data_IF_372034672309
#
_entry.id   IF_372034672309
#
_cell.length_a   1.000
_cell.length_b   1.000
_cell.length_c   1.000
_cell.angle_alpha   90.00
_cell.angle_beta   90.00
_cell.angle_gamma   90.00
#
_symmetry.space_group_name_H-M   'P 1'
#
loop_
_entity.id
_entity.type
_entity.pdbx_description
1 polymer ?
#
# COMPACT_ATOMS: atom_id res chain seq x y z
N UNK A 1 2.34 -31.60 1.09
CA UNK A 1 1.77 -32.01 2.45
C UNK A 1 0.65 -32.59 1.91
N UNK A 2 0.10 -33.30 2.62
CA UNK A 2 -1.40 -33.95 2.09
C UNK A 2 -2.34 -33.06 2.93
N UNK A 3 -3.43 -32.45 2.73
CA UNK A 3 -3.97 -31.91 3.44
C UNK A 3 -5.14 -32.52 3.79
N UNK A 4 -4.98 -33.05 4.92
CA UNK A 4 -5.80 -34.02 5.73
C UNK A 4 -7.47 -33.11 5.47
N UNK A 5 -8.03 -34.05 5.72
CA UNK A 5 -9.43 -33.61 5.70
C UNK A 5 -10.16 -32.83 6.96
N UNK A 6 -9.35 -33.27 8.28
CA UNK A 6 -10.16 -33.46 9.32
C UNK A 6 -9.34 -31.50 9.76
N UNK A 7 -8.37 -31.46 9.42
CA UNK A 7 -7.35 -30.11 9.24
C UNK A 7 -8.00 -29.14 8.60
N UNK A 8 -8.81 -29.99 7.43
CA UNK A 8 -9.21 -28.62 6.87
C UNK A 8 -10.68 -28.43 7.32
N UNK A 9 -11.41 -29.36 8.04
CA UNK A 9 -12.93 -28.83 8.63
C UNK A 9 -12.59 -28.28 9.68
N UNK A 10 -11.15 -28.24 10.71
CA UNK A 10 -10.78 -27.51 11.62
C UNK A 10 -10.60 -25.89 11.30
N UNK A 11 -9.90 -25.86 10.02
CA UNK A 11 -9.80 -24.50 9.22
C UNK A 11 -11.19 -23.43 8.71
N UNK A 12 -11.70 -24.63 8.20
CA UNK A 12 -12.90 -23.62 8.05
C UNK A 12 -13.87 -23.11 9.24
N UNK A 13 -13.66 -23.97 10.12
CA UNK A 13 -14.35 -23.86 11.32
C UNK A 13 -13.80 -22.45 12.11
N UNK A 14 -12.20 -22.41 11.89
CA UNK A 14 -11.41 -21.24 12.54
C UNK A 14 -11.91 -19.93 11.60
N UNK A 15 -11.93 -20.20 10.59
CA UNK A 15 -12.34 -18.92 10.08
C UNK A 15 -13.74 -18.86 10.35
N UNK A 16 -14.85 -19.24 10.05
CA UNK A 16 -16.50 -18.59 10.62
C UNK A 16 -16.49 -19.06 11.98
N UNK A 17 -15.61 -19.33 12.64
CA UNK A 17 -15.81 -18.67 14.61
C UNK A 17 -16.82 -19.96 14.59
N UNK A 18 -17.02 -21.46 14.15
CA UNK A 18 -17.77 -22.64 14.32
C UNK A 18 -17.25 -23.18 15.15
N UNK A 19 -18.06 -24.43 15.78
CA UNK A 19 -17.62 -25.62 16.37
C UNK A 19 -18.09 -26.81 15.29
N UNK A 20 -16.41 -27.10 14.88
CA UNK A 20 -17.31 -28.76 13.80
C UNK A 20 -17.12 -30.12 15.14
N UNK A 21 -18.14 -30.75 14.60
CA UNK A 21 -17.90 -32.32 15.35
C UNK A 21 -17.96 -33.08 14.07
N UNK A 22 -17.66 -34.64 13.77
CA UNK A 22 -17.20 -35.40 12.65
C UNK A 22 -18.53 -36.50 13.49
N UNK A 23 -18.97 -37.08 12.55
CA UNK A 23 -20.04 -38.21 12.44
C UNK A 23 -19.68 -38.85 11.34
N UNK A 24 -19.40 -40.13 11.58
CA UNK A 24 -18.83 -40.98 10.45
C UNK A 24 -18.29 -40.15 9.34
N UNK A 25 -19.20 -40.25 8.24
CA UNK A 25 -18.93 -39.69 6.89
C UNK A 25 -18.97 -37.78 6.72
N UNK A 26 -19.43 -37.49 7.98
CA UNK A 26 -19.81 -36.02 7.38
C UNK A 26 -19.18 -35.15 8.75
N UNK A 27 -19.21 -33.81 8.77
CA UNK A 27 -18.84 -33.14 9.55
C UNK A 27 -19.59 -32.03 9.65
N UNK A 28 -19.86 -31.78 10.96
CA UNK A 28 -21.45 -30.70 11.50
C UNK A 28 -20.99 -29.57 12.00
N UNK A 29 -21.20 -28.48 11.39
CA UNK A 29 -20.58 -26.94 11.76
C UNK A 29 -22.19 -26.70 12.82
N UNK A 30 -21.86 -26.45 13.81
CA UNK A 30 -23.03 -25.71 14.47
C UNK A 30 -22.36 -24.07 14.50
N UNK A 31 -23.82 -23.60 14.09
CA UNK A 31 -23.90 -22.15 13.95
C UNK A 31 -25.34 -21.72 15.22
N UNK A 32 -24.74 -20.93 16.37
CA UNK A 32 -25.03 -20.91 17.34
C UNK A 32 -26.09 -22.15 17.92
N UNK A 33 -26.84 -22.20 17.87
CA UNK A 33 -27.71 -23.24 19.34
C UNK A 33 -29.00 -23.94 18.94
N UNK A 34 -29.24 -23.49 17.84
CA UNK A 34 -30.41 -24.05 16.83
C UNK A 34 -29.89 -24.60 15.45
N UNK A 35 -28.63 -24.13 14.42
CA UNK A 35 -28.77 -24.77 13.15
C UNK A 35 -27.45 -25.17 13.07
N UNK A 36 -27.56 -26.22 12.14
CA UNK A 36 -26.35 -27.20 12.18
C UNK A 36 -25.67 -26.83 10.27
N UNK A 37 -25.28 -26.87 10.02
CA UNK A 37 -24.70 -27.41 8.46
C UNK A 37 -23.92 -28.94 8.31
N UNK A 38 -24.34 -29.56 7.68
CA UNK A 38 -23.15 -30.98 7.39
C UNK A 38 -22.83 -30.70 6.21
N UNK A 39 -21.39 -31.42 5.96
CA UNK A 39 -20.97 -31.54 5.11
C UNK A 39 -20.61 -33.01 4.75
N UNK A 40 -20.14 -33.43 3.50
CA UNK A 40 -19.42 -34.92 3.37
C UNK A 40 -18.19 -34.66 3.33
N UNK A 41 -17.53 -35.52 3.99
CA UNK A 41 -16.33 -36.32 3.16
C UNK A 41 -15.33 -36.10 2.18
N UNK A 42 -16.41 -36.23 1.25
CA UNK A 42 -16.25 -36.52 0.05
C UNK A 42 -15.95 -35.15 -0.79
N UNK A 43 -16.76 -34.03 0.05
CA UNK A 43 -16.49 -32.30 -0.63
C UNK A 43 -15.75 -32.09 -0.16
N UNK A 44 -14.87 -31.99 1.05
CA UNK A 44 -13.56 -31.80 2.10
C UNK A 44 -12.90 -31.97 0.98
N UNK A 45 -12.59 -33.59 0.90
CA UNK A 45 -11.68 -34.30 0.20
C UNK A 45 -11.15 -33.66 -1.16
N UNK A 46 -12.41 -33.22 -1.99
CA UNK A 46 -12.60 -32.76 -3.15
C UNK A 46 -11.87 -31.25 -3.19
N UNK A 47 -12.09 -30.37 -2.09
CA UNK A 47 -11.53 -29.17 -1.68
C UNK A 47 -9.96 -29.18 -1.24
N UNK A 48 -9.63 -30.45 -0.60
CA UNK A 48 -8.47 -30.78 -0.51
C UNK A 48 -7.38 -30.72 -1.75
N UNK A 49 -8.22 -31.65 -2.48
CA UNK A 49 -7.24 -32.53 -3.37
C UNK A 49 -7.20 -31.06 -4.28
N UNK A 50 -8.10 -30.05 -4.72
CA UNK A 50 -8.31 -29.14 -5.33
C UNK A 50 -6.67 -27.86 -4.44
N UNK A 51 -7.15 -28.05 -3.72
CA UNK A 51 -5.41 -26.61 -2.93
C UNK A 51 -4.67 -27.44 -3.40
N UNK A 52 -4.21 -28.88 -2.87
CA UNK A 52 -3.14 -29.28 -3.55
C UNK A 52 -2.57 -29.49 -5.19
N UNK A 53 -3.26 -29.03 -5.59
CA UNK A 53 -2.98 -29.16 -7.14
C UNK A 53 -3.06 -27.85 -7.83
N UNK A 54 -3.34 -26.49 -6.41
CA UNK A 54 -2.69 -24.95 -6.84
C UNK A 54 -1.21 -24.69 -6.03
N UNK A 55 -0.31 -24.29 -7.01
CA UNK A 55 1.00 -24.00 -6.68
C UNK A 55 1.06 -22.37 -6.90
N UNK A 56 1.78 -21.58 -5.69
CA UNK A 56 1.89 -20.33 -5.50
C UNK A 56 3.26 -19.87 -7.05
N UNK A 57 2.28 -19.04 -7.41
CA UNK A 57 3.11 -18.09 -8.68
C UNK A 57 3.77 -17.03 -7.80
N UNK A 58 2.66 -15.31 -8.09
CA UNK A 58 4.22 -13.88 -7.59
C UNK A 58 2.62 -13.56 -6.77
N UNK A 59 3.07 -13.11 -5.77
CA UNK A 59 2.27 -11.89 -5.00
C UNK A 59 1.09 -13.31 -4.10
N UNK A 60 0.31 -12.56 -4.52
CA UNK A 60 -1.08 -13.40 -4.28
C UNK A 60 -1.88 -14.48 -5.01
N UNK A 61 -0.61 -14.57 -6.54
CA UNK A 61 -1.72 -15.62 -7.32
C UNK A 61 -1.11 -16.70 -7.09
N UNK A 62 -2.01 -17.62 -7.41
CA UNK A 62 -1.82 -19.62 -7.33
C UNK A 62 -2.07 -19.67 -8.89
N UNK A 63 -1.73 -21.28 -9.14
CA UNK A 63 -2.14 -21.66 -10.20
C UNK A 63 -1.97 -23.16 -10.24
N UNK A 64 -3.07 -23.67 -10.76
CA UNK A 64 -2.60 -25.06 -11.85
C UNK A 64 -2.73 -25.27 -13.33
N UNK A 65 -1.87 -26.19 -13.32
CA UNK A 65 -2.16 -26.59 -15.14
C UNK A 65 -3.62 -26.08 -15.84
N UNK A 66 -4.35 -26.12 -14.97
CA UNK A 66 -6.39 -25.55 -15.80
C UNK A 66 -6.76 -24.35 -14.74
N UNK A 67 -6.25 -23.76 -14.05
CA UNK A 67 -6.86 -22.64 -12.91
C UNK A 67 -5.56 -21.96 -12.78
N UNK A 68 -6.22 -20.37 -12.61
CA UNK A 68 -5.73 -19.35 -12.30
C UNK A 68 -6.27 -19.10 -11.34
N UNK A 69 -5.98 -18.29 -10.11
CA UNK A 69 -6.95 -17.06 -9.02
C UNK A 69 -5.85 -16.07 -8.46
N UNK A 70 -6.09 -15.07 -8.13
CA UNK A 70 -5.17 -13.69 -7.62
C UNK A 70 -5.92 -12.83 -7.10
N UNK A 71 -5.99 -12.40 -5.79
CA UNK A 71 -6.78 -11.64 -4.91
C UNK A 71 -6.46 -10.02 -5.91
N UNK A 72 -7.69 -9.05 -6.00
CA UNK A 72 -7.92 -8.75 -6.49
C UNK A 72 -9.24 -7.43 -5.80
N UNK A 73 -8.68 -6.49 -5.95
CA UNK A 73 -9.39 -5.37 -5.13
C UNK A 73 -9.60 -3.59 -5.94
N UNK A 74 -10.84 -3.11 -5.96
CA UNK A 74 -11.03 -1.71 -6.17
C UNK A 74 -9.95 -0.63 -5.69
N UNK A 75 -9.60 0.13 -6.99
CA UNK A 75 -8.64 1.42 -6.32
C UNK A 75 -9.97 2.20 -6.04
N UNK A 76 -10.98 2.43 -5.91
CA UNK A 76 -11.67 3.37 -5.24
C UNK A 76 -13.09 2.64 -4.89
N UNK A 77 -13.38 3.25 -3.80
CA UNK A 77 -14.77 2.66 -2.80
C UNK A 77 -15.74 2.31 -3.98
N UNK A 78 -16.10 1.89 -4.54
CA UNK A 78 -17.67 1.04 -5.62
C UNK A 78 -18.72 0.67 -4.70
N UNK A 79 -19.15 1.20 -3.80
CA UNK A 79 -20.32 0.34 -2.87
C UNK A 79 -21.57 -0.60 -3.51
N UNK A 80 -21.75 0.27 -4.97
CA UNK A 80 -23.23 -0.50 -5.71
C UNK A 80 -21.79 -1.72 -6.72
N UNK A 81 -20.74 -1.84 -7.14
CA UNK A 81 -19.94 -2.65 -7.76
C UNK A 81 -19.86 -3.70 -6.89
N UNK A 82 -19.31 -3.46 -5.72
CA UNK A 82 -19.11 -4.57 -4.62
C UNK A 82 -20.57 -5.77 -5.14
N UNK A 83 -21.96 -4.81 -5.05
CA UNK A 83 -23.19 -5.19 -4.82
C UNK A 83 -23.41 -6.47 -5.78
N UNK A 84 -22.74 -6.08 -7.02
CA UNK A 84 -23.15 -6.86 -8.46
C UNK A 84 -22.20 -7.26 -8.51
N UNK A 85 -20.67 -7.30 -8.43
CA UNK A 85 -19.54 -8.55 -8.34
C UNK A 85 -19.99 -9.26 -7.26
N UNK A 86 -21.10 -9.32 -6.52
CA UNK A 86 -20.86 -10.25 -5.12
C UNK A 86 -21.70 -11.58 -5.65
N UNK A 87 -22.56 -11.24 -6.50
CA UNK A 87 -23.26 -12.43 -7.48
C UNK A 87 -21.98 -13.19 -8.32
N UNK A 88 -21.00 -12.94 -8.69
CA UNK A 88 -19.83 -13.11 -9.72
C UNK A 88 -20.43 -12.67 -11.07
N UNK A 89 -19.46 -11.70 -11.19
CA UNK A 89 -19.02 -12.17 -12.98
C UNK A 89 -18.76 -12.79 -13.39
N UNK A 90 -19.22 -13.54 -14.58
CA UNK A 90 -18.34 -14.54 -15.32
C UNK A 90 -18.51 -14.02 -16.89
N UNK A 91 -17.37 -14.44 -17.23
CA UNK A 91 -17.22 -13.97 -19.05
C UNK A 91 -16.74 -15.56 -19.80
N UNK A 92 -16.97 -15.93 -20.59
CA UNK A 92 -16.59 -16.88 -21.26
C UNK A 92 -16.04 -16.74 -22.86
N UNK A 93 -15.58 -17.33 -22.84
CA UNK A 93 -14.43 -17.63 -24.09
C UNK A 93 -14.99 -18.86 -24.61
N UNK A 94 -16.17 -19.68 -25.12
CA UNK A 94 -16.64 -20.74 -25.95
C UNK A 94 -15.54 -21.35 -26.75
N UNK A 95 -14.73 -20.39 -27.88
CA UNK A 95 -13.75 -20.86 -28.88
C UNK A 95 -12.56 -21.19 -28.28
N UNK A 96 -12.09 -20.82 -27.15
CA UNK A 96 -10.83 -20.98 -26.74
C UNK A 96 -11.02 -21.85 -25.36
N UNK A 97 -12.44 -22.15 -24.77
CA UNK A 97 -12.21 -23.17 -23.73
C UNK A 97 -11.96 -22.48 -22.37
N UNK A 98 -12.25 -21.09 -22.55
CA UNK A 98 -11.27 -19.96 -20.93
C UNK A 98 -12.80 -19.52 -20.32
N UNK A 99 -12.93 -19.44 -19.14
CA UNK A 99 -13.74 -18.78 -18.54
C UNK A 99 -12.91 -17.74 -17.36
N UNK A 100 -13.13 -16.75 -17.31
CA UNK A 100 -13.03 -15.76 -16.19
C UNK A 100 -14.23 -15.34 -14.99
N UNK A 101 -13.99 -15.60 -13.87
CA UNK A 101 -14.94 -15.09 -12.96
C UNK A 101 -14.16 -14.13 -11.86
N UNK A 102 -14.99 -13.39 -11.85
CA UNK A 102 -14.55 -12.24 -10.69
C UNK A 102 -15.44 -12.30 -9.53
N UNK A 103 -15.40 -12.52 -8.24
CA UNK A 103 -16.13 -12.83 -7.27
C UNK A 103 -15.49 -13.18 -6.40
N UNK A 104 -16.18 -13.68 -5.13
CA UNK A 104 -15.34 -14.34 -3.81
C UNK A 104 -14.12 -15.47 -4.27
N UNK A 105 -13.35 -15.09 -3.22
CA UNK A 105 -12.26 -16.48 -3.96
C UNK A 105 -12.54 -18.14 -3.26
N UNK A 106 -12.02 -18.89 -3.66
CA UNK A 106 -12.29 -20.13 -3.75
C UNK A 106 -12.02 -20.85 -2.58
N UNK A 107 -12.83 -22.00 -1.96
CA UNK A 107 -12.14 -22.32 -0.68
C UNK A 107 -10.78 -22.46 -0.68
N UNK A 108 -10.48 -23.24 -1.26
CA UNK A 108 -8.67 -23.23 -1.58
C UNK A 108 -8.30 -22.00 -1.64
N UNK A 109 -8.54 -20.86 -2.33
CA UNK A 109 -7.82 -19.51 -2.19
C UNK A 109 -7.65 -18.81 -0.63
N UNK A 110 -9.12 -19.07 -0.09
CA UNK A 110 -9.31 -18.91 1.33
C UNK A 110 -8.46 -19.29 2.63
N UNK A 111 -8.13 -21.04 2.38
CA UNK A 111 -7.28 -21.39 3.19
C UNK A 111 -5.42 -20.61 3.20
N UNK A 112 -5.37 -20.82 1.99
CA UNK A 112 -3.83 -20.09 1.82
C UNK A 112 -4.03 -18.64 2.33
N UNK A 113 -4.83 -17.62 2.38
CA UNK A 113 -4.75 -16.77 2.79
C UNK A 113 -4.61 -17.10 4.37
N UNK A 114 -5.43 -18.02 5.30
CA UNK A 114 -5.79 -17.98 6.14
C UNK A 114 -3.87 -18.57 7.06
N UNK A 115 -3.45 -19.24 6.33
CA UNK A 115 -2.01 -19.92 6.13
C UNK A 115 -1.09 -18.94 6.28
N UNK A 116 -1.43 -17.93 5.25
CA UNK A 116 -0.49 -16.82 5.49
C UNK A 116 -0.87 -15.55 6.72
N UNK A 117 -1.71 -15.46 7.15
CA UNK A 117 -2.15 -15.22 8.26
C UNK A 117 -1.78 -15.59 9.74
N UNK A 118 -1.72 -16.73 9.28
CA UNK A 118 -0.70 -17.15 10.73
C UNK A 118 0.40 -16.68 10.80
N UNK A 119 1.43 -17.69 9.60
CA UNK A 119 2.35 -17.13 9.07
C UNK A 119 2.98 -15.90 9.51
N UNK A 120 2.07 -14.85 9.80
CA UNK A 120 2.21 -13.45 10.08
C UNK A 120 1.82 -13.30 11.30
N UNK A 121 1.08 -14.02 12.27
CA UNK A 121 0.63 -13.95 13.93
C UNK A 121 -0.83 -13.68 13.66
N UNK A 122 -1.64 -13.25 12.76
CA UNK A 122 -2.90 -12.50 12.51
C UNK A 122 -3.66 -13.76 12.62
N UNK A 123 -5.16 -13.80 13.37
CA UNK A 123 -6.19 -14.49 13.59
C UNK A 123 -6.43 -14.47 12.12
N UNK A 124 -6.74 -16.00 12.10
CA UNK A 124 -7.90 -16.47 10.69
C UNK A 124 -9.13 -15.94 10.37
N UNK A 125 -9.50 -15.11 11.32
CA UNK A 125 -11.68 -14.95 11.35
C UNK A 125 -11.11 -13.30 10.60
N UNK A 126 -9.77 -12.71 10.78
CA UNK A 126 -9.84 -11.50 10.01
C UNK A 126 -9.75 -11.40 8.55
N UNK A 127 -10.44 -13.15 8.24
CA UNK A 127 -10.60 -12.53 6.27
C UNK A 127 -12.26 -12.63 6.71
N UNK A 128 -13.41 -13.04 7.77
CA UNK A 128 -14.47 -12.52 7.80
C UNK A 128 -14.78 -10.71 7.62
N UNK A 129 -15.74 -10.53 6.96
CA UNK A 129 -15.92 -8.82 7.30
C UNK A 129 -16.80 -8.26 8.16
N UNK A 130 -16.78 -7.56 8.83
CA UNK A 130 -17.19 -6.79 9.59
C UNK A 130 -18.02 -7.62 10.90
N UNK A 131 -18.74 -7.31 11.26
CA UNK A 131 -19.86 -8.19 12.49
C UNK A 131 -20.54 -9.12 11.25
N UNK A 132 -20.32 -10.10 10.54
CA UNK A 132 -20.39 -11.36 10.13
C UNK A 132 -21.29 -12.32 11.05
N UNK A 133 -22.34 -12.54 11.10
CA UNK A 133 -23.60 -13.40 11.84
C UNK A 133 -23.92 -14.31 10.81
N UNK A 134 -23.31 -15.59 10.99
CA UNK A 134 -23.64 -16.74 10.24
C UNK A 134 -25.53 -16.75 10.42
N UNK A 135 -25.33 -17.14 11.77
CA UNK A 135 -26.69 -17.18 12.60
C UNK A 135 -28.08 -16.28 11.57
N UNK A 136 -27.76 -15.25 11.50
CA UNK A 136 -28.35 -14.06 10.85
C UNK A 136 -28.75 -14.79 9.42
N UNK A 137 -27.96 -14.60 8.59
CA UNK A 137 -27.75 -15.21 7.20
C UNK A 137 -28.63 -15.77 6.76
N UNK A 138 -28.41 -16.96 7.65
CA UNK A 138 -29.17 -18.91 7.10
C UNK A 138 -30.52 -17.95 7.80
N UNK A 139 -31.10 -17.41 8.93
CA UNK A 139 -32.84 -17.11 9.11
C UNK A 139 -33.01 -16.16 8.22
N UNK A 140 -32.05 -15.12 7.60
CA UNK A 140 -32.95 -14.69 6.51
C UNK A 140 -33.61 -15.23 5.41
N UNK A 141 -32.71 -16.26 5.04
CA UNK A 141 -32.84 -17.04 3.98
C UNK A 141 -33.32 -18.32 3.88
N UNK A 142 -33.88 -18.85 4.60
CA UNK A 142 -34.37 -19.90 5.08
C UNK A 142 -34.90 -20.98 3.94
N UNK A 143 -34.61 -20.72 2.57
CA UNK A 143 -35.30 -21.46 1.78
C UNK A 143 -33.75 -21.84 0.63
N UNK A 144 -33.06 -21.70 1.32
CA UNK A 144 -31.79 -21.99 0.82
C UNK A 144 -31.04 -23.14 1.64
N UNK A 145 -30.94 -24.51 0.76
CA UNK A 145 -30.00 -25.16 1.22
C UNK A 145 -28.73 -24.82 1.40
N UNK A 146 -28.21 -24.24 2.50
CA UNK A 146 -26.26 -23.99 3.22
C UNK A 146 -25.49 -24.68 3.27
N UNK A 147 -24.65 -24.92 2.20
CA UNK A 147 -23.09 -25.64 2.57
C UNK A 147 -22.19 -24.65 3.49
N UNK A 148 -21.17 -25.36 3.79
CA UNK A 148 -20.27 -24.88 5.23
C UNK A 148 -19.41 -23.82 4.06
N UNK A 149 -19.44 -24.10 3.08
CA UNK A 149 -18.13 -23.37 1.64
C UNK A 149 -19.04 -22.42 1.01
N UNK A 150 -20.71 -22.52 0.95
CA UNK A 150 -21.50 -21.05 1.32
C UNK A 150 -21.47 -20.28 2.07
N UNK A 151 -21.21 -20.54 3.09
CA UNK A 151 -20.91 -19.52 4.24
C UNK A 151 -19.42 -19.05 4.41
N UNK A 152 -18.56 -19.28 4.24
CA UNK A 152 -17.38 -19.18 4.12
C UNK A 152 -17.01 -18.33 2.97
N UNK A 153 -17.76 -18.17 1.88
CA UNK A 153 -18.24 -17.33 0.50
C UNK A 153 -18.50 -15.62 0.87
N UNK A 154 -19.63 -16.08 1.65
CA UNK A 154 -20.47 -15.25 2.03
C UNK A 154 -19.59 -14.39 3.14
N UNK A 155 -19.16 -14.82 4.15
CA UNK A 155 -18.24 -14.66 5.31
C UNK A 155 -17.19 -13.39 4.57
N UNK A 156 -16.13 -13.40 3.67
CA UNK A 156 -15.57 -12.51 3.39
C UNK A 156 -15.55 -11.16 2.07
N UNK A 157 -15.00 -10.37 2.33
CA UNK A 157 -15.01 -8.97 1.22
C UNK A 157 -14.06 -9.07 0.35
N UNK A 158 -13.28 -9.97 0.35
CA UNK A 158 -12.29 -10.57 -0.40
C UNK A 158 -12.69 -10.74 -1.83
N UNK A 159 -12.04 -10.19 -3.12
CA UNK A 159 -12.62 -10.69 -4.08
C UNK A 159 -11.04 -11.35 -4.96
N UNK A 160 -11.86 -12.45 -6.06
CA UNK A 160 -10.49 -12.65 -6.76
C UNK A 160 -10.74 -13.16 -8.41
N UNK A 161 -9.93 -12.42 -8.79
CA UNK A 161 -10.44 -12.87 -10.56
C UNK A 161 -9.87 -14.53 -10.20
N UNK A 162 -10.58 -15.00 -11.06
CA UNK A 162 -10.47 -16.53 -11.31
C UNK A 162 -10.62 -16.86 -12.79
N UNK A 163 -9.56 -17.59 -13.43
CA UNK A 163 -9.23 -18.35 -14.71
C UNK A 163 -9.57 -19.97 -14.84
N UNK A 164 -10.50 -20.63 -15.71
CA UNK A 164 -10.48 -21.90 -15.57
C UNK A 164 -10.41 -22.27 -16.92
N UNK A 165 -9.34 -22.91 -17.61
CA UNK A 165 -9.17 -23.41 -18.53
C UNK A 165 -9.34 -24.58 -18.95
N UNK A 166 -10.03 -25.29 -20.12
CA UNK A 166 -10.30 -26.68 -20.37
C UNK A 166 -8.79 -27.84 -20.88
N UNK A 167 -7.87 -27.03 -21.56
CA UNK A 167 -6.86 -27.07 -21.66
C UNK A 167 -5.86 -26.92 -20.89
N UNK A 168 -4.64 -27.50 -20.25
CA UNK A 168 -3.56 -27.50 -19.55
C UNK A 168 -2.94 -26.35 -20.52
N UNK A 169 -2.13 -25.56 -19.17
CA UNK A 169 -1.59 -23.91 -19.54
C UNK A 169 -0.12 -23.73 -18.77
N UNK A 170 0.74 -23.61 -19.25
CA UNK A 170 1.80 -23.40 -18.68
C UNK A 170 1.72 -22.07 -17.73
N UNK A 171 1.96 -21.86 -16.50
CA UNK A 171 1.99 -21.24 -15.16
C UNK A 171 2.12 -19.70 -15.43
N UNK A 172 2.99 -19.52 -15.85
CA UNK A 172 3.56 -18.26 -16.76
C UNK A 172 2.72 -17.40 -17.73
N UNK A 173 1.54 -18.19 -17.98
CA UNK A 173 0.86 -18.25 -19.21
C UNK A 173 -0.60 -17.61 -19.10
N UNK A 174 -1.05 -17.53 -17.49
CA UNK A 174 -1.43 -16.62 -16.88
C UNK A 174 -1.75 -15.62 -17.05
N UNK A 175 -0.78 -14.90 -16.36
CA UNK A 175 -0.27 -13.11 -16.72
C UNK A 175 -1.30 -12.51 -17.70
N UNK A 176 -0.97 -12.70 -18.50
CA UNK A 176 -1.37 -12.33 -20.02
C UNK A 176 -2.65 -12.47 -19.80
N UNK A 177 -3.54 -13.11 -20.25
CA UNK A 177 -5.43 -13.50 -19.98
C UNK A 177 -5.74 -12.35 -18.67
N UNK A 178 -5.75 -12.58 -17.59
CA UNK A 178 -5.39 -11.95 -16.57
C UNK A 178 -5.48 -10.31 -16.51
N UNK A 179 -4.76 -10.17 -16.97
CA UNK A 179 -4.09 -8.23 -17.30
C UNK A 179 -5.28 -7.66 -18.66
N UNK A 180 -5.42 -8.84 -19.78
CA UNK A 180 -6.37 -8.57 -20.62
C UNK A 180 -8.00 -8.32 -19.71
N UNK A 181 -8.45 -9.57 -19.19
CA UNK A 181 -9.46 -9.25 -18.76
C UNK A 181 -9.46 -8.09 -17.98
N UNK A 182 -8.65 -7.50 -16.98
CA UNK A 182 -8.73 -6.80 -15.94
C UNK A 182 -8.93 -5.40 -16.85
N UNK A 183 -8.31 -5.66 -18.04
CA UNK A 183 -8.26 -3.65 -18.78
C UNK A 183 -9.61 -4.05 -19.36
N UNK A 184 -10.64 -4.87 -19.71
CA UNK A 184 -11.61 -5.17 -20.64
C UNK A 184 -12.40 -4.88 -19.32
N UNK A 185 -12.57 -5.16 -18.10
CA UNK A 185 -13.42 -4.66 -17.09
C UNK A 185 -13.38 -3.46 -16.88
N UNK A 186 -12.31 -2.68 -16.82
CA UNK A 186 -12.26 -1.14 -16.80
C UNK A 186 -12.22 -0.46 -17.41
N UNK A 187 -12.10 -0.87 -19.11
CA UNK A 187 -12.97 -0.37 -20.33
C UNK A 187 -14.33 -0.12 -20.34
N UNK A 188 -14.60 -1.31 -20.37
CA UNK A 188 -16.48 -1.42 -20.59
C UNK A 188 -17.25 -0.62 -19.11
N UNK A 189 -16.76 -0.90 -17.89
CA UNK A 189 -17.71 -0.72 -16.70
C UNK A 189 -16.76 0.23 -15.86
N UNK A 190 -16.10 1.16 -16.43
CA UNK A 190 -14.90 2.31 -16.09
C UNK A 190 -15.14 2.13 -14.10
N UNK A 191 -14.38 0.48 -14.22
CA UNK A 191 -14.14 -0.24 -12.91
C UNK A 191 -12.96 -0.57 -12.95
N UNK A 192 -11.84 0.33 -11.87
CA UNK A 192 -10.18 -0.09 -11.63
C UNK A 192 -10.20 -1.52 -10.81
N UNK A 193 -10.40 -2.85 -11.23
CA UNK A 193 -9.52 -3.80 -10.41
C UNK A 193 -8.49 -4.10 -10.49
N UNK A 194 -7.49 -4.06 -9.25
CA UNK A 194 -6.11 -4.50 -9.65
C UNK A 194 -5.62 -5.59 -8.78
N UNK A 195 -5.07 -6.36 -9.33
CA UNK A 195 -4.06 -7.77 -8.41
C UNK A 195 -3.85 -7.12 -7.44
N UNK A 196 -3.83 -7.65 -6.64
CA UNK A 196 -2.81 -7.57 -5.02
C UNK A 196 -1.75 -8.34 -4.85
N UNK A 197 -0.53 -7.72 -5.01
CA UNK A 197 0.72 -8.46 -5.05
C UNK A 197 1.11 -8.95 -3.59
N UNK A 198 0.37 -8.31 -2.51
CA UNK A 198 0.47 -9.13 -1.24
C UNK A 198 -0.59 -9.05 -0.64
N UNK A 199 -0.23 -10.28 0.62
CA UNK A 199 -1.74 -10.28 1.46
C UNK A 199 -1.26 -9.14 2.48
N UNK A 200 -0.83 -7.70 2.54
CA UNK A 200 -0.39 -6.94 3.13
C UNK A 200 -1.35 -5.73 3.00
N UNK A 201 -2.78 -5.77 1.74
CA UNK A 201 -3.89 -5.47 2.55
C UNK A 201 -4.59 -6.07 3.07
N UNK A 202 -4.92 -7.42 3.26
CA UNK A 202 -5.59 -8.09 4.01
C UNK A 202 -5.47 -8.41 5.28
N UNK A 203 -3.42 -8.28 5.90
CA UNK A 203 -3.23 -8.60 7.01
C UNK A 203 -2.87 -7.17 7.74
N UNK A 204 -2.64 -6.26 6.91
CA UNK A 204 -2.61 -4.64 7.61
C UNK A 204 -3.72 -4.23 7.99
N UNK A 205 -4.56 -3.79 9.09
CA UNK A 205 -5.54 -2.77 9.35
C UNK A 205 -5.10 -1.27 8.37
N UNK A 206 -5.79 -0.39 8.31
CA UNK A 206 -5.16 0.76 8.48
C UNK A 206 -4.36 1.14 9.16
N UNK A 207 -2.97 0.85 9.29
CA UNK A 207 -2.62 1.28 10.56
C UNK A 207 -1.74 2.35 11.04
N UNK A 208 -2.24 3.73 10.36
CA UNK A 208 -2.34 4.83 11.32
C UNK A 208 -2.66 5.02 12.56
N UNK A 209 -4.23 4.74 12.36
CA UNK A 209 -5.01 4.65 13.59
C UNK A 209 -4.41 4.05 14.89
N UNK A 210 -3.26 3.01 14.72
CA UNK A 210 -3.12 2.49 15.70
C UNK A 210 -1.72 3.05 16.08
N UNK A 211 -1.29 4.04 15.60
CA UNK A 211 -0.13 5.04 16.21
C UNK A 211 -0.58 6.15 16.96
N UNK A 212 -1.97 6.55 16.50
CA UNK A 212 -3.02 8.13 16.75
C UNK A 212 -3.76 7.31 17.91
N UNK A 213 -3.34 7.16 19.34
CA UNK A 213 -4.05 6.46 20.35
C UNK A 213 -5.19 7.53 20.71
N UNK A 214 -5.49 8.59 20.03
CA UNK A 214 -6.25 9.43 20.08
C UNK A 214 -8.10 9.13 19.34
N UNK A 215 -8.78 9.06 20.95
CA UNK A 215 -9.63 8.64 20.49
C UNK A 215 -11.01 9.79 19.86
N UNK A 216 -11.80 9.55 18.88
CA UNK A 216 -13.06 10.93 18.60
C UNK A 216 -13.23 12.42 19.44
N UNK A 217 -13.15 11.56 21.42
CA UNK A 217 -13.40 12.32 22.34
C UNK A 217 -12.21 12.83 22.62
N UNK A 218 -10.67 12.30 22.13
CA UNK A 218 -9.87 13.08 22.71
C UNK A 218 -9.04 14.42 21.90
N UNK A 219 -9.53 13.94 20.84
CA UNK A 219 -9.34 15.63 19.98
C UNK A 219 -9.94 16.34 20.45
N UNK A 220 -8.91 17.71 20.53
CA UNK A 220 -8.71 18.94 21.44
C UNK A 220 -9.24 19.89 19.67
N UNK A 221 -9.75 21.34 20.31
CA UNK A 221 -9.83 22.17 19.78
C UNK A 221 -8.58 22.76 19.03
N UNK A 222 -8.06 23.01 17.44
CA UNK A 222 -6.99 23.80 16.98
C UNK A 222 -6.50 24.87 17.74
N UNK A 223 -5.21 25.10 18.24
CA UNK A 223 -4.54 25.82 19.05
C UNK A 223 -3.37 26.49 18.04
N UNK A 224 -3.44 26.53 16.87
CA UNK A 224 -2.27 26.46 15.91
C UNK A 224 -2.90 26.82 14.69
N UNK A 225 -2.72 27.49 13.66
CA UNK A 225 -3.17 27.79 12.71
C UNK A 225 -2.21 27.13 11.60
N UNK A 226 -2.40 26.72 10.64
CA UNK A 226 -2.07 25.96 9.71
C UNK A 226 -2.08 26.53 8.38
N UNK A 227 -0.41 26.70 7.04
CA UNK A 227 -0.94 27.04 5.77
C UNK A 227 -1.92 26.11 5.32
N UNK A 228 -3.19 26.50 4.55
CA UNK A 228 -3.95 25.81 4.00
C UNK A 228 -3.80 25.09 2.60
N UNK A 229 -2.74 25.61 2.04
CA UNK A 229 -2.52 25.05 0.85
C UNK A 229 -1.56 23.22 0.88
N UNK A 230 -0.84 23.33 2.48
CA UNK A 230 0.03 21.99 2.79
C UNK A 230 -1.04 20.95 3.91
N UNK A 231 -2.27 21.62 4.23
CA UNK A 231 -3.56 21.26 4.44
C UNK A 231 -3.98 20.18 3.66
N UNK A 232 -4.58 21.18 2.38
CA UNK A 232 -4.99 20.19 1.15
C UNK A 232 -4.23 19.13 0.94
N UNK A 233 -3.18 19.42 0.39
CA UNK A 233 -2.40 18.29 0.32
C UNK A 233 -1.98 17.04 1.16
N UNK A 234 -1.91 17.57 2.59
CA UNK A 234 -2.12 16.49 3.67
C UNK A 234 -3.57 15.73 3.55
N UNK A 235 -4.39 16.14 3.35
CA UNK A 235 -5.82 15.63 3.06
C UNK A 235 -5.91 14.83 2.09
N UNK A 236 -5.16 15.20 1.05
CA UNK A 236 -5.49 14.82 -0.49
C UNK A 236 -4.65 13.37 0.15
N UNK A 237 -3.28 13.34 0.61
CA UNK A 237 -2.63 11.99 0.91
C UNK A 237 -3.44 11.16 2.18
N UNK A 238 -4.19 11.28 3.09
CA UNK A 238 -4.70 10.77 4.04
C UNK A 238 -6.34 9.97 3.22
N UNK A 239 -6.68 10.80 2.29
CA UNK A 239 -7.78 10.73 1.48
C UNK A 239 -7.57 9.53 0.14
N UNK A 240 -6.01 9.22 0.17
CA UNK A 240 -5.92 8.41 -1.20
C UNK A 240 -5.58 7.08 -0.84
N UNK A 241 -6.16 6.62 -2.02
CA UNK A 241 -6.05 4.71 -1.72
C UNK A 241 -5.57 3.96 -2.79
N UNK A 242 -3.90 4.91 -3.17
CA UNK A 242 -2.95 4.95 -4.03
C UNK A 242 -1.49 5.36 -3.07
N UNK A 243 -0.74 4.37 -2.96
CA UNK A 243 0.32 4.59 -2.46
C UNK A 243 1.17 5.80 -3.14
N UNK A 244 1.13 5.36 -4.27
CA UNK A 244 1.70 6.85 -5.69
C UNK A 244 0.95 8.28 -5.42
N UNK A 245 -0.25 8.37 -5.25
CA UNK A 245 -0.95 9.42 -4.43
C UNK A 245 -0.68 10.34 -3.64
N UNK A 246 -0.51 8.55 -2.21
CA UNK A 246 -0.29 9.27 -0.79
C UNK A 246 1.33 9.79 -0.46
N UNK A 247 2.08 9.20 -1.38
CA UNK A 247 3.54 9.62 -1.27
C UNK A 247 4.16 11.43 -1.95
N UNK A 248 3.22 11.53 -3.44
CA UNK A 248 2.92 12.52 -3.92
C UNK A 248 2.66 13.84 -3.21
N UNK A 249 0.86 13.37 -2.67
CA UNK A 249 0.81 14.69 -1.83
C UNK A 249 1.16 14.81 -0.43
N UNK A 250 2.26 13.89 -0.14
CA UNK A 250 3.00 14.37 0.94
C UNK A 250 4.49 14.99 0.71
N UNK A 251 4.79 14.20 -0.91
CA UNK A 251 5.96 15.46 -1.50
C UNK A 251 6.01 16.79 -1.71
N UNK A 252 4.49 16.92 -1.62
CA UNK A 252 3.88 18.58 -2.22
C UNK A 252 3.94 19.38 -1.18
N UNK A 253 4.42 18.80 0.18
CA UNK A 253 4.42 19.70 1.70
C UNK A 253 5.59 19.83 1.47
N UNK A 254 6.65 19.46 1.08
CA UNK A 254 8.22 20.27 1.01
C UNK A 254 8.24 20.74 0.24
N UNK A 255 7.80 20.66 -1.28
CA UNK A 255 7.84 20.91 -2.55
C UNK A 255 7.32 22.54 -2.14
N UNK A 256 6.34 23.05 -1.80
CA UNK A 256 6.24 24.05 -1.05
C UNK A 256 6.73 24.98 -0.80
N UNK A 257 8.23 24.99 -0.31
CA UNK A 257 9.28 25.05 0.38
C UNK A 257 10.07 25.77 -0.57
N UNK A 258 10.44 24.82 -1.76
CA UNK A 258 11.51 24.83 -2.76
C UNK A 258 11.92 25.88 -2.34
N UNK A 259 11.42 26.82 -3.42
CA UNK A 259 11.80 28.44 -3.91
C UNK A 259 12.50 28.95 -2.47
N UNK A 260 11.63 29.28 -1.77
CA UNK A 260 11.31 29.82 -0.69
C UNK A 260 13.13 29.42 0.17
N UNK A 261 13.08 28.17 0.59
CA UNK A 261 14.47 27.70 1.36
C UNK A 261 15.78 27.72 -0.29
N UNK A 262 15.62 27.61 -0.98
CA UNK A 262 16.99 28.05 -2.01
C UNK A 262 17.17 29.60 -2.18
N UNK A 263 16.50 30.23 -1.85
CA UNK A 263 16.61 31.73 -2.12
C UNK A 263 17.32 31.89 -0.82
N UNK A 264 16.45 31.89 0.52
CA UNK A 264 17.38 31.34 1.51
C UNK A 264 18.63 31.79 1.77
N UNK A 265 18.46 30.14 1.10
CA UNK A 265 20.04 29.62 1.47
C UNK A 265 20.97 30.44 0.73
N UNK A 266 20.65 30.51 -0.76
CA UNK A 266 21.51 31.78 -1.63
C UNK A 266 21.87 32.94 -0.69
N UNK A 267 20.48 33.47 -0.28
CA UNK A 267 20.54 35.24 0.50
C UNK A 267 21.76 35.14 1.33
N UNK A 268 21.84 33.82 2.50
CA UNK A 268 22.71 34.05 3.34
C UNK A 268 23.84 33.15 2.95
N UNK A 269 24.27 32.82 2.03
CA UNK A 269 25.15 32.38 1.57
C UNK A 269 26.03 33.82 0.74
N UNK A 270 25.37 34.54 0.50
CA UNK A 270 25.73 36.36 0.03
C UNK A 270 26.10 36.80 1.66
N UNK A 271 25.24 37.09 2.30
CA UNK A 271 25.54 37.51 3.21
C UNK A 271 26.82 37.57 4.20
N UNK A 272 26.97 36.04 4.36
CA UNK A 272 28.17 35.43 5.14
C UNK A 272 29.63 35.84 4.39
N UNK A 273 29.08 35.78 2.33
CA UNK A 273 30.59 36.36 1.92
C UNK A 273 30.70 37.52 1.63
N UNK A 274 29.83 38.82 1.67
CA UNK A 274 29.93 40.14 2.17
C UNK A 274 30.72 40.39 3.50
N UNK A 275 30.21 39.88 4.91
CA UNK A 275 30.85 39.78 6.33
C UNK A 275 31.79 39.65 6.45
N UNK A 276 32.78 38.53 5.34
CA UNK A 276 33.81 37.65 6.10
C UNK A 276 34.35 38.40 5.72
N UNK A 277 36.10 38.60 6.96
CA UNK A 277 37.01 39.54 7.20
C UNK A 277 37.88 39.54 6.13
N UNK A 278 37.89 38.55 5.02
CA UNK A 278 38.64 38.54 4.15
C UNK A 278 38.11 39.26 2.72
N UNK A 279 36.87 39.17 3.06
CA UNK A 279 35.75 39.99 1.95
C UNK A 279 36.35 41.77 1.53
N UNK A 280 36.48 42.19 0.70
CA UNK A 280 36.63 44.10 0.76
C UNK A 280 35.88 44.18 -0.94
N UNK A 281 34.62 45.12 -0.63
CA UNK A 281 33.89 45.83 -1.46
C UNK A 281 34.53 46.64 -2.52
N UNK A 282 35.64 46.89 -2.46
CA UNK A 282 36.64 47.81 -2.87
C UNK A 282 37.59 47.03 -4.53
N UNK A 283 38.02 45.80 -3.51
CA UNK A 283 38.73 44.72 -4.29
C UNK A 283 37.57 44.45 -5.60
N UNK A 284 38.18 44.71 -7.13
CA UNK A 284 37.27 43.94 -8.14
C UNK A 284 37.54 42.63 -8.10
N UNK A 285 38.58 41.73 -7.83
CA UNK A 285 38.33 40.34 -7.91
C UNK A 285 37.76 39.70 -6.99
N UNK A 286 37.34 40.33 -5.53
CA UNK A 286 36.52 39.93 -4.39
C UNK A 286 34.43 39.71 -4.98
N UNK A 287 34.69 40.83 -5.69
CA UNK A 287 33.05 41.09 -6.12
C UNK A 287 33.22 40.44 -7.48
N UNK A 288 34.06 40.06 -8.29
CA UNK A 288 33.66 38.97 -9.49
C UNK A 288 34.02 37.61 -8.75
N UNK A 289 33.83 37.29 -7.80
CA UNK A 289 34.04 36.20 -7.09
C UNK A 289 33.06 36.01 -6.74
N UNK A 290 32.28 36.55 -5.88
CA UNK A 290 30.79 36.87 -5.40
C UNK A 290 29.48 36.95 -6.65
N UNK A 291 30.31 37.48 -7.64
CA UNK A 291 28.98 37.54 -8.93
C UNK A 291 29.65 35.80 -9.09
N UNK A 292 30.36 35.23 -9.74
CA UNK A 292 30.37 34.06 -10.17
C UNK A 292 29.57 33.03 -8.80
N UNK A 293 29.97 33.52 -7.66
CA UNK A 293 29.18 32.72 -6.67
C UNK A 293 27.44 32.65 -7.29
N UNK A 294 27.05 33.60 -6.70
CA UNK A 294 25.67 33.72 -7.35
C UNK A 294 25.30 33.44 -8.52
N UNK A 295 26.02 33.58 -9.72
CA UNK A 295 25.52 33.11 -11.06
C UNK A 295 26.09 31.80 -11.26
N UNK A 296 26.37 30.93 -10.38
CA UNK A 296 26.86 29.21 -10.60
C UNK A 296 25.19 28.98 -9.68
N UNK A 297 24.90 29.59 -8.75
CA UNK A 297 23.59 28.87 -7.50
C UNK A 297 22.41 29.80 -8.27
N UNK A 298 22.78 30.77 -9.13
CA UNK A 298 20.76 31.56 -9.60
C UNK A 298 21.34 30.91 -11.36
N UNK A 299 21.39 29.78 -11.78
CA UNK A 299 21.28 29.68 -13.39
C UNK A 299 19.74 30.60 -13.48
N UNK A 300 19.66 31.29 -14.10
CA UNK A 300 18.27 31.98 -14.57
C UNK A 300 17.71 31.76 -15.84
N UNK A 301 16.72 31.11 -16.09
CA UNK A 301 16.04 31.08 -17.35
C UNK A 301 14.99 32.07 -17.75
N UNK A 302 15.12 32.88 -18.17
CA UNK A 302 13.77 33.63 -17.85
C UNK A 302 14.35 34.91 -16.91
N UNK A 303 13.00 35.03 -16.28
CA UNK A 303 12.83 35.78 -15.00
C UNK A 303 12.81 34.79 -13.87
N UNK A 304 13.00 33.76 -14.10
CA UNK A 304 12.96 32.40 -13.23
C UNK A 304 14.65 31.59 -12.60
N UNK A 305 14.50 31.98 -11.33
CA UNK A 305 16.01 30.37 -10.90
C UNK A 305 15.40 29.65 -10.89
N UNK A 306 15.91 28.79 -11.65
CA UNK A 306 16.10 27.35 -11.77
C UNK A 306 17.00 26.66 -10.60
N UNK A 307 15.73 26.33 -9.88
CA UNK A 307 16.19 25.87 -7.95
C UNK A 307 16.11 24.38 -8.71
N UNK A 308 17.66 24.07 -7.79
CA UNK A 308 18.27 22.73 -8.08
C UNK A 308 17.01 21.78 -6.82
N UNK A 309 16.29 21.21 -7.02
CA UNK A 309 15.49 20.04 -6.68
C UNK A 309 16.16 19.60 -5.29
N UNK A 310 17.28 19.00 -5.43
CA UNK A 310 17.66 17.89 -4.76
C UNK A 310 18.19 18.90 -3.40
N UNK A 311 18.83 20.10 -3.77
CA UNK A 311 19.58 21.08 -2.54
C UNK A 311 18.24 21.61 -2.00
N UNK A 312 16.88 21.87 -2.82
CA UNK A 312 15.65 22.45 -2.08
C UNK A 312 15.43 21.52 -1.12
N UNK A 313 15.19 20.46 -1.42
CA UNK A 313 14.44 19.37 -0.56
C UNK A 313 15.72 18.98 0.57
N UNK A 314 16.64 18.76 0.16
CA UNK A 314 18.05 18.78 1.50
C UNK A 314 17.82 19.93 2.45
N UNK A 315 18.00 21.47 1.90
CA UNK A 315 17.48 22.61 2.57
C UNK A 315 16.29 22.39 3.17
N UNK A 316 15.35 22.04 2.88
CA UNK A 316 13.54 21.97 3.73
C UNK A 316 14.23 20.83 4.60
N UNK A 317 14.50 19.62 4.51
CA UNK A 317 14.67 18.56 5.63
C UNK A 317 15.67 19.45 6.92
N UNK A 318 16.24 20.19 6.60
CA UNK A 318 17.58 20.32 7.55
C UNK A 318 16.82 21.66 8.50
N UNK A 319 15.90 22.32 7.69
CA UNK A 319 15.58 23.59 8.31
C UNK A 319 14.17 22.47 9.13
N UNK A 320 13.24 21.83 8.92
CA UNK A 320 12.30 21.15 9.30
C UNK A 320 11.98 19.92 10.39
N UNK A 321 12.90 19.26 9.85
CA UNK A 321 13.23 17.82 10.41
C UNK A 321 13.77 17.17 11.55
N UNK A 322 13.40 16.70 12.63
CA UNK A 322 13.97 16.62 13.18
C UNK A 322 14.32 15.03 13.16
N UNK A 323 15.20 14.14 12.98
CA UNK A 323 15.71 12.86 13.12
C UNK A 323 15.63 11.80 13.87
N UNK A 324 15.53 12.49 15.52
CA UNK A 324 15.08 11.43 16.64
C UNK A 324 13.79 11.23 16.89
N UNK A 325 13.07 12.21 16.48
CA UNK A 325 11.30 12.02 16.54
C UNK A 325 10.85 11.37 15.27
N UNK A 326 11.67 11.52 13.89
CA UNK A 326 11.32 10.73 12.78
C UNK A 326 11.25 9.58 13.06
N UNK A 327 12.97 9.13 13.47
CA UNK A 327 12.97 7.92 14.04
C UNK A 327 11.92 6.97 15.05
N UNK A 328 11.39 8.31 16.01
CA UNK A 328 10.68 7.11 17.06
C UNK A 328 9.05 6.86 16.33
N UNK A 329 8.71 8.11 15.49
CA UNK A 329 7.41 8.11 14.62
C UNK A 329 7.56 6.53 13.39
N UNK A 330 8.64 6.51 12.94
CA UNK A 330 8.64 5.28 12.19
C UNK A 330 8.85 4.10 13.08
N UNK A 331 9.37 3.77 14.07
CA UNK A 331 9.51 2.47 14.73
C UNK A 331 8.49 2.92 16.00
N UNK A 332 7.38 3.42 15.82
CA UNK A 332 6.19 3.39 16.37
C UNK A 332 5.25 2.98 15.53
N UNK A 333 5.42 2.82 14.28
CA UNK A 333 4.56 2.87 13.05
C UNK A 333 4.78 1.08 12.40
N UNK A 334 6.26 1.02 12.62
CA UNK A 334 6.51 -0.29 12.78
C UNK A 334 7.89 -0.29 12.92
N UNK A 335 7.90 -1.45 13.56
CA UNK A 335 9.86 -1.18 14.39
C UNK A 335 10.65 -2.05 13.21
N UNK A 336 10.38 -2.50 11.89
CA UNK A 336 11.01 -3.08 11.03
C UNK A 336 11.73 -1.89 10.39
N UNK A 337 11.00 -0.71 9.95
CA UNK A 337 11.18 0.37 8.81
C UNK A 337 12.26 1.27 9.03
N UNK A 338 12.82 1.50 10.29
CA UNK A 338 14.39 1.92 10.89
C UNK A 338 15.43 1.04 10.21
N UNK A 339 15.40 0.06 10.17
CA UNK A 339 16.37 -0.92 9.79
C UNK A 339 16.05 -0.86 8.16
N UNK A 340 14.93 -0.69 7.74
CA UNK A 340 14.88 -1.36 6.09
C UNK A 340 15.38 0.02 5.59
N UNK A 341 15.48 0.95 5.69
CA UNK A 341 15.95 2.35 5.34
C UNK A 341 17.24 2.09 5.13
N UNK A 342 18.02 1.61 6.17
CA UNK A 342 19.69 1.85 6.84
C UNK A 342 20.05 0.47 5.37
N UNK A 343 19.45 -0.34 5.61
CA UNK A 343 19.97 -2.08 4.69
C UNK A 343 19.38 -1.97 3.37
N UNK A 344 18.07 -1.69 2.54
CA UNK A 344 17.33 -1.98 1.52
C UNK A 344 17.51 -0.49 1.18
N UNK A 345 17.86 -0.48 -0.78
CA UNK A 345 17.16 0.61 -1.53
C UNK A 345 15.92 0.43 -2.22
N UNK A 346 15.22 1.50 -2.74
CA UNK A 346 14.10 1.56 -3.26
C UNK A 346 14.69 0.74 -4.94
N UNK A 347 13.79 -0.20 -4.60
CA UNK A 347 14.46 -1.26 -6.05
C UNK A 347 13.82 -0.13 -6.94
N UNK A 348 12.88 0.04 -7.78
CA UNK A 348 12.54 0.82 -8.76
C UNK A 348 12.76 2.22 -8.95
N UNK A 349 13.54 2.70 -7.55
CA UNK A 349 13.77 3.88 -8.03
C UNK A 349 15.79 4.20 -7.69
N UNK A 350 16.27 2.62 -7.15
CA UNK A 350 17.56 2.80 -7.08
C UNK A 350 18.20 3.75 -5.70
N UNK A 351 16.55 4.43 -5.49
CA UNK A 351 17.00 5.16 -3.67
C UNK A 351 17.79 4.26 -3.24
N UNK A 352 18.25 5.85 -2.21
CA UNK A 352 19.90 5.20 -1.55
C UNK A 352 19.46 4.72 -0.23
N UNK A 353 20.29 3.77 0.46
CA UNK A 353 19.98 3.53 1.69
C UNK A 353 20.84 4.58 2.65
N UNK A 354 19.51 4.88 3.66
CA UNK A 354 20.08 5.84 4.55
C UNK A 354 19.88 5.48 6.09
N UNK A 355 21.12 5.32 7.18
CA UNK A 355 21.13 5.07 8.42
C UNK A 355 20.54 6.33 8.83
N UNK A 356 19.24 6.57 9.43
CA UNK A 356 18.76 7.30 9.99
C UNK A 356 19.28 7.99 11.63
N UNK A 357 20.04 6.81 12.17
CA UNK A 357 20.61 6.66 13.39
C UNK A 357 22.08 7.34 13.36
N UNK A 358 22.42 7.43 12.28
CA UNK A 358 23.75 7.99 12.08
C UNK A 358 24.40 9.47 12.93
N UNK A 359 25.50 9.58 13.02
CA UNK A 359 25.96 10.56 14.28
C UNK A 359 26.01 11.84 13.72
N UNK A 360 25.83 12.32 12.30
CA UNK A 360 26.08 13.31 10.99
C UNK A 360 24.66 13.60 10.46
N UNK A 361 23.80 14.65 11.37
CA UNK A 361 22.52 14.28 10.56
C UNK A 361 22.62 14.97 9.58
N UNK A 362 23.65 16.40 9.27
CA UNK A 362 23.85 17.02 8.13
C UNK A 362 23.55 15.52 6.71
N UNK A 363 25.02 14.63 7.14
CA UNK A 363 25.00 13.55 6.25
C UNK A 363 23.39 12.84 5.94
N UNK A 364 22.90 12.20 7.38
CA UNK A 364 22.43 11.66 7.20
C UNK A 364 21.05 12.81 6.25
N UNK A 365 20.72 13.57 6.69
CA UNK A 365 19.57 14.59 5.66
C UNK A 365 19.80 14.56 4.38
N UNK A 366 21.10 14.77 4.10
CA UNK A 366 21.22 14.37 2.85
C UNK A 366 21.39 13.39 2.06
N UNK A 367 21.39 12.14 2.60
CA UNK A 367 21.05 10.81 2.03
C UNK A 367 19.66 11.03 2.00
N UNK A 368 18.32 10.97 2.73
CA UNK A 368 17.55 11.61 3.03
C UNK A 368 16.85 11.87 1.43
N UNK A 369 17.28 13.11 1.28
CA UNK A 369 16.71 13.51 0.57
C UNK A 369 17.25 13.44 -0.93
N UNK A 370 18.17 12.72 -1.11
CA UNK A 370 18.31 11.43 -2.06
C UNK A 370 17.65 10.82 -2.34
N UNK A 371 17.58 10.04 -1.52
CA UNK A 371 16.57 8.78 -1.39
C UNK A 371 14.59 8.93 -1.93
N UNK A 372 14.28 10.24 -1.26
CA UNK A 372 13.22 10.77 -1.52
C UNK A 372 12.41 11.24 -2.99
N UNK A 373 13.85 12.17 -3.17
CA UNK A 373 14.27 12.45 -4.42
C UNK A 373 14.33 11.35 -5.73
N UNK A 374 15.07 10.67 -5.52
CA UNK A 374 14.76 9.52 -6.60
C UNK A 374 13.56 8.74 -6.67
N UNK A 375 13.12 8.45 -5.47
CA UNK A 375 12.02 7.77 -5.03
C UNK A 375 10.95 8.80 -6.52
N UNK A 376 10.55 10.22 -5.61
CA UNK A 376 9.92 10.47 -6.68
C UNK A 376 10.20 11.06 -8.21
N UNK A 377 11.09 11.15 -8.69
CA UNK A 377 11.64 10.80 -10.15
C UNK A 377 11.20 9.88 -10.85
N UNK A 378 10.98 8.57 -9.68
CA UNK A 378 10.71 7.56 -10.68
C UNK A 378 8.87 6.83 -11.08
N UNK A 379 8.41 7.97 -10.00
CA UNK A 379 6.92 7.69 -9.65
C UNK A 379 6.37 8.89 -10.87
N UNK A 380 7.05 9.84 -10.70
CA UNK A 380 7.02 10.86 -12.08
C UNK A 380 7.79 10.84 -13.69
N UNK A 381 8.63 10.44 -13.40
CA UNK A 381 9.01 10.22 -15.02
C UNK A 381 9.30 8.49 -15.69
N UNK A 382 8.77 7.96 -15.16
CA UNK A 382 8.54 6.57 -15.87
C UNK A 382 8.30 6.78 -17.27
N UNK A 383 9.58 6.40 -18.11
CA UNK A 383 9.54 6.05 -19.67
C UNK A 383 10.00 5.26 -20.02
N UNK A 384 9.83 4.40 -21.17
CA UNK A 384 10.68 3.24 -21.67
C UNK A 384 11.93 3.26 -22.12
N UNK A 385 13.06 2.95 -21.68
CA UNK A 385 14.71 3.12 -21.96
C UNK A 385 15.20 3.85 -20.73
N UNK A 386 14.23 4.32 -19.69
CA UNK A 386 15.01 4.43 -18.45
C UNK A 386 14.88 3.89 -17.28
N UNK A 387 16.30 3.27 -17.13
CA UNK A 387 16.31 2.92 -15.64
C UNK A 387 15.44 3.41 -14.54
N UNK A 388 15.15 2.56 -13.69
CA UNK A 388 14.39 3.21 -12.52
C UNK A 388 13.38 3.48 -12.99
N UNK A 389 12.20 2.86 -13.27
CA UNK A 389 10.75 2.99 -13.82
C UNK A 389 10.02 2.64 -12.35
N UNK A 390 8.52 3.53 -11.98
CA UNK A 390 7.64 3.04 -11.32
C UNK A 390 6.52 1.67 -12.14
N UNK A 391 6.41 0.92 -11.73
CA UNK A 391 5.17 0.81 -12.35
C UNK A 391 3.79 0.13 -11.55
N UNK A 392 3.13 0.93 -11.62
CA UNK A 392 2.00 1.05 -10.78
C UNK A 392 1.05 -0.65 -10.64
N UNK A 393 0.55 -0.88 -9.19
CA UNK A 393 0.41 -1.97 -9.03
C UNK A 393 1.70 -3.09 -8.80
N UNK A 394 2.64 -3.21 -9.65
CA UNK A 394 3.80 -3.88 -9.22
C UNK A 394 5.12 -4.08 -8.67
N UNK A 395 5.23 -1.93 -8.27
CA UNK A 395 5.90 -1.63 -7.67
C UNK A 395 5.70 -1.32 -6.14
N UNK A 396 4.33 -0.95 -6.12
CA UNK A 396 3.54 -0.72 -4.62
C UNK A 396 3.84 -1.16 -3.26
N UNK A 397 4.75 -2.45 -3.19
CA UNK A 397 5.20 -3.49 -2.42
C UNK A 397 6.47 -2.68 -1.97
N UNK A 398 7.29 -2.11 -2.94
CA UNK A 398 8.74 -1.53 -2.98
C UNK A 398 8.51 -0.04 -2.14
N UNK A 399 7.43 0.62 -2.79
CA UNK A 399 6.76 1.68 -2.53
C UNK A 399 6.07 2.20 -0.99
N UNK A 400 5.53 1.19 -0.50
CA UNK A 400 4.41 1.25 1.00
C UNK A 400 5.43 1.60 1.73
N UNK A 401 6.83 1.18 1.96
CA UNK A 401 7.93 1.41 3.10
C UNK A 401 8.08 2.84 2.94
N UNK A 402 8.02 3.66 1.67
CA UNK A 402 8.53 4.86 1.49
C UNK A 402 7.38 6.10 1.82
N UNK A 403 5.69 5.67 1.72
CA UNK A 403 4.86 6.41 2.60
C UNK A 403 4.77 6.88 3.66
N UNK A 404 5.14 6.06 4.75
CA UNK A 404 4.97 6.23 6.77
C UNK A 404 6.55 7.95 6.34
N UNK A 405 7.28 7.47 5.72
CA UNK A 405 8.54 7.94 5.53
C UNK A 405 8.12 9.58 5.16
N UNK A 406 7.45 9.96 4.00
CA UNK A 406 7.10 10.74 3.14
C UNK A 406 6.22 11.71 4.70
N UNK A 407 5.11 11.15 4.69
CA UNK A 407 4.24 11.19 5.43
C UNK A 407 4.60 11.99 6.93
N UNK A 408 5.76 10.71 7.51
CA UNK A 408 6.20 11.65 9.18
C UNK A 408 7.30 12.79 8.82
N UNK A 409 7.68 13.29 7.45
CA UNK A 409 8.49 14.28 7.54
C UNK A 409 7.56 15.63 6.88
N UNK A 410 6.43 15.29 6.04
CA UNK A 410 5.37 15.94 5.78
C UNK A 410 4.58 16.56 7.16
N UNK A 411 4.48 15.43 7.68
CA UNK A 411 3.69 16.11 8.83
C UNK A 411 4.63 17.11 10.13
N UNK A 412 6.04 17.07 10.15
CA UNK A 412 6.82 18.14 10.93
C UNK A 412 7.11 19.29 9.93
N UNK A 413 7.46 19.27 9.03
CA UNK A 413 7.13 20.42 8.20
C UNK A 413 5.51 21.29 8.48
N UNK A 414 4.74 20.83 8.34
CA UNK A 414 3.49 21.50 8.84
C UNK A 414 3.39 22.30 10.04
N UNK A 415 3.43 21.16 11.14
CA UNK A 415 4.20 21.52 12.30
C UNK A 415 4.63 22.35 12.33
N UNK A 416 5.83 22.29 11.99
CA UNK A 416 7.46 23.76 12.33
C UNK A 416 6.81 24.33 11.45
N UNK A 417 6.02 24.63 10.64
CA UNK A 417 5.54 26.04 9.68
C UNK A 417 4.23 26.71 10.09
N UNK A 418 3.65 25.92 11.36
CA UNK A 418 2.24 26.57 11.44
C UNK A 418 3.03 27.46 12.87
N UNK A 419 1.40 28.63 13.07
CA UNK A 419 1.80 30.10 13.93
C UNK A 419 0.79 29.74 14.94
N UNK A 420 0.97 30.27 16.29
CA UNK A 420 0.16 30.05 17.31
C UNK A 420 -1.40 30.21 17.11
N UNK A 421 -2.32 30.22 17.13
CA UNK A 421 -3.80 30.72 17.07
C UNK A 421 -3.82 31.58 17.17
N UNK A 422 -4.54 32.87 16.71
CA UNK A 422 -5.43 33.90 17.66
C UNK A 422 -6.61 33.51 18.01
N UNK A 423 -6.49 33.26 19.24
CA UNK A 423 -7.65 32.96 20.13
C UNK A 423 -9.05 34.08 19.97
#
# INVERSE_FOLDING_TARGET
MELDVDSLADAIAQILRLKVTRSGEAYTYRIGDFHSISTATSELAAVAASVEAHRPLDGTAVASDKSFEVLVQFSRPSGNLRRLLGEGLVLADDQQGVRYEVGPPSVGYLLRVRDVLKERGVPADRIVFGPFDPKRLVEERQERDWTVFDLLREATSLLTLRITSERPRAAASWTSPAQAVLFHLAYNLDVALVPARSFDDVVRPSVISRVRRARAGDVDVPRRAYVGDLVHHYQLGVSADSPVLEFLSYYHVAEHFFESAYQDDLINQVQQSLTAPAFSYRRKKDLRELIRKVGRAARVEGDEIVVNEQVALRLVLQRHVDLAVLVQDLTTYDRGLVEHYATRTVRFAEGDKVDLRGRDSALVLSALSRRILKTRNALVHGREGIKGRFTPFADDEHLAPEVPLARFVAEQIIVSTSTPGAG
#
